data_IF_321825263492
#
_entry.id   IF_321825263492
#
_cell.length_a   1.000
_cell.length_b   1.000
_cell.length_c   1.000
_cell.angle_alpha   90.00
_cell.angle_beta   90.00
_cell.angle_gamma   90.00
#
_symmetry.space_group_name_H-M   'P 1'
#
loop_
_entity.id
_entity.type
_entity.pdbx_description
1 polymer ?
#
# COMPACT_ATOMS: atom_id res chain seq x y z
N UNK A 1 28.46 -10.67 11.91
CA UNK A 1 28.37 -9.88 10.77
C UNK A 1 28.13 -10.96 9.94
N UNK A 2 26.61 -11.13 9.17
CA UNK A 2 27.33 -12.13 7.80
C UNK A 2 27.49 -11.90 6.44
N UNK A 3 28.30 -12.27 5.90
CA UNK A 3 28.95 -11.60 4.74
C UNK A 3 27.54 -11.71 3.97
N UNK A 4 27.27 -10.40 2.93
CA UNK A 4 26.30 -10.96 1.86
C UNK A 4 26.76 -11.60 0.99
N UNK A 5 25.84 -12.66 0.61
CA UNK A 5 26.43 -13.73 -0.46
C UNK A 5 26.14 -13.01 -2.00
N UNK A 6 27.56 -13.19 -2.44
CA UNK A 6 27.49 -11.97 -3.90
C UNK A 6 26.75 -12.65 -5.00
N UNK A 7 25.86 -13.53 -4.65
CA UNK A 7 25.12 -14.32 -5.37
C UNK A 7 23.39 -14.22 -5.57
N UNK A 8 23.28 -13.72 -4.37
CA UNK A 8 21.91 -12.73 -3.86
C UNK A 8 21.77 -11.59 -4.29
N UNK A 9 20.66 -11.49 -5.04
CA UNK A 9 20.14 -10.18 -5.36
C UNK A 9 19.39 -9.48 -4.07
N UNK A 10 19.28 -8.27 -4.18
CA UNK A 10 18.91 -7.65 -3.46
C UNK A 10 18.32 -6.42 -4.38
N UNK A 11 16.91 -5.99 -3.98
CA UNK A 11 16.36 -5.28 -4.76
C UNK A 11 16.82 -4.20 -4.14
N UNK A 12 17.07 -2.38 -4.21
CA UNK A 12 16.73 -1.19 -4.05
C UNK A 12 15.19 -0.78 -3.46
N UNK A 13 14.91 -1.22 -2.21
CA UNK A 13 13.35 -0.77 -1.99
C UNK A 13 13.65 1.03 -1.70
N UNK A 14 12.76 1.53 -2.19
CA UNK A 14 12.17 2.97 -1.41
C UNK A 14 11.33 3.12 -1.29
N UNK A 15 11.02 3.99 -0.01
CA UNK A 15 9.84 4.40 0.28
C UNK A 15 9.66 5.95 0.15
N UNK A 16 8.37 6.07 -0.77
CA UNK A 16 8.12 7.44 -1.56
C UNK A 16 7.63 8.04 -0.36
N UNK A 17 8.16 9.07 0.08
CA UNK A 17 7.74 9.95 1.59
C UNK A 17 8.84 10.77 1.78
N UNK A 18 7.57 11.72 2.65
CA UNK A 18 8.93 12.73 3.57
C UNK A 18 9.36 11.53 4.73
N UNK A 19 10.29 11.95 5.68
CA UNK A 19 10.86 11.60 6.74
C UNK A 19 9.90 10.79 7.60
N UNK A 20 9.94 9.76 8.12
CA UNK A 20 8.39 9.27 8.76
C UNK A 20 7.58 9.88 9.71
N UNK A 21 6.54 9.87 9.66
CA UNK A 21 5.81 10.08 10.58
C UNK A 21 5.74 9.11 11.75
N UNK A 22 5.27 9.44 12.91
CA UNK A 22 5.38 7.98 13.65
C UNK A 22 4.97 6.73 13.75
N UNK A 23 3.69 6.77 12.96
CA UNK A 23 2.91 5.46 12.62
C UNK A 23 3.64 5.24 11.45
N UNK A 24 4.55 5.53 10.73
CA UNK A 24 5.01 4.78 9.60
C UNK A 24 6.82 4.62 10.23
N UNK A 25 7.18 4.47 11.73
CA UNK A 25 8.37 4.51 11.95
C UNK A 25 8.90 2.85 11.80
N UNK A 26 7.92 1.98 11.79
CA UNK A 26 7.86 0.26 12.00
C UNK A 26 8.19 -0.24 10.34
N UNK A 27 7.78 0.32 9.55
CA UNK A 27 7.95 0.23 7.85
C UNK A 27 9.20 -0.56 7.73
N UNK A 28 10.08 0.39 7.94
CA UNK A 28 11.83 0.51 7.71
C UNK A 28 12.32 -1.47 8.67
N UNK A 29 12.07 -1.25 10.00
CA UNK A 29 12.47 -2.31 10.40
C UNK A 29 11.95 -3.60 10.20
N UNK A 30 10.49 -3.41 9.77
CA UNK A 30 9.90 -4.57 9.45
C UNK A 30 10.39 -5.46 8.16
N UNK A 31 10.58 -4.36 7.38
CA UNK A 31 10.96 -4.88 5.85
C UNK A 31 12.38 -5.64 6.57
N UNK A 32 13.77 -4.78 6.97
CA UNK A 32 14.74 -5.26 7.78
C UNK A 32 14.73 -6.81 8.57
N UNK A 33 14.00 -6.79 9.10
CA UNK A 33 13.92 -8.20 9.92
C UNK A 33 13.34 -9.60 8.64
N UNK A 34 12.89 -9.08 7.43
CA UNK A 34 13.08 -9.67 6.21
C UNK A 34 14.02 -10.11 5.48
N UNK A 35 14.73 -9.41 5.67
CA UNK A 35 16.32 -8.89 4.66
C UNK A 35 16.16 -8.20 3.97
N UNK A 36 14.94 -7.34 3.80
CA UNK A 36 14.72 -6.39 2.95
C UNK A 36 14.87 -5.43 2.89
N UNK A 37 15.76 -4.33 2.67
CA UNK A 37 17.07 -3.01 2.61
C UNK A 37 16.01 -1.60 1.66
N UNK A 38 15.26 -1.50 2.70
CA UNK A 38 14.70 -0.01 2.54
C UNK A 38 14.83 1.44 2.61
N UNK A 39 15.12 2.88 2.12
CA UNK A 39 15.04 3.66 2.96
C UNK A 39 14.30 4.96 2.74
N UNK A 40 14.26 5.75 2.99
CA UNK A 40 13.04 6.73 2.54
C UNK A 40 14.04 7.74 1.78
N UNK A 41 12.94 8.43 1.10
CA UNK A 41 13.45 9.61 -0.03
C UNK A 41 11.71 10.23 -0.65
N UNK A 42 11.80 11.84 -0.43
CA UNK A 42 10.81 12.04 -1.28
C UNK A 42 10.56 11.17 -2.29
N UNK A 43 9.52 11.66 -2.69
CA UNK A 43 9.19 11.03 -3.99
C UNK A 43 9.45 11.92 -5.60
N UNK A 44 9.94 13.13 -5.17
CA UNK A 44 10.78 13.69 -6.29
C UNK A 44 12.30 13.51 -6.13
N UNK A 45 12.96 12.77 -5.20
CA UNK A 45 13.69 12.88 -5.53
C UNK A 45 14.29 12.22 -6.49
N UNK A 46 15.57 12.25 -7.64
CA UNK A 46 16.16 11.64 -8.53
C UNK A 46 16.84 10.10 -8.29
N UNK A 47 16.76 9.78 -7.25
CA UNK A 47 17.33 8.13 -6.60
C UNK A 47 15.83 7.67 -6.34
N UNK A 48 14.60 7.91 -6.33
CA UNK A 48 13.42 6.85 -6.63
C UNK A 48 13.35 6.51 -8.07
N UNK A 49 13.65 7.55 -8.85
CA UNK A 49 13.76 6.94 -10.03
C UNK A 49 14.37 5.64 -10.79
N UNK A 50 15.63 5.24 -10.33
CA UNK A 50 16.95 4.84 -10.23
C UNK A 50 16.74 3.17 -8.76
N UNK A 51 15.53 3.33 -8.07
CA UNK A 51 14.52 2.28 -7.26
C UNK A 51 14.37 0.68 -8.27
N UNK A 52 14.37 -0.47 -8.07
CA UNK A 52 14.06 -1.29 -8.36
C UNK A 52 12.60 -1.49 -7.97
N UNK A 53 12.42 -1.20 -6.53
CA UNK A 53 11.02 -1.25 -5.91
C UNK A 53 10.67 0.11 -5.42
N UNK A 54 9.45 1.06 -5.29
CA UNK A 54 8.82 1.72 -4.75
C UNK A 54 7.55 1.46 -4.26
N UNK A 55 7.62 1.90 -2.57
CA UNK A 55 6.04 1.60 -1.98
C UNK A 55 6.11 3.61 -1.46
N UNK A 56 4.42 3.57 -1.97
CA UNK A 56 4.13 4.93 -1.93
C UNK A 56 3.74 5.20 -0.71
N UNK A 57 4.47 6.17 0.15
CA UNK A 57 4.21 6.99 1.16
C UNK A 57 3.69 8.16 1.40
N UNK A 58 3.78 8.57 0.35
CA UNK A 58 3.22 10.47 0.33
C UNK A 58 1.96 10.07 -0.67
N UNK A 59 1.37 11.73 -0.24
CA UNK A 59 0.05 12.01 -1.04
C UNK A 59 0.33 13.39 -1.78
N UNK A 60 -0.01 13.72 -2.91
CA UNK A 60 0.28 14.97 -3.59
C UNK A 60 -0.68 16.10 -3.67
N UNK A 61 0.39 17.48 -2.89
CA UNK A 61 -0.90 18.19 -3.15
C UNK A 61 -1.47 18.73 -4.03
N UNK A 62 -2.79 19.40 -4.40
CA UNK A 62 -3.53 19.61 -5.59
C UNK A 62 -2.89 19.78 -6.79
N UNK A 63 -1.77 20.81 -6.79
CA UNK A 63 -1.10 21.59 -7.54
C UNK A 63 -0.38 20.86 -7.67
N UNK A 64 0.30 20.03 -7.16
CA UNK A 64 1.43 19.11 -7.66
C UNK A 64 0.85 17.85 -8.42
N UNK A 65 -0.35 17.10 -8.16
CA UNK A 65 -1.42 16.29 -9.13
C UNK A 65 -0.37 15.49 -10.36
N UNK A 66 -0.64 16.56 -10.96
CA UNK A 66 -0.03 15.87 -12.15
C UNK A 66 0.82 15.61 -12.59
N UNK A 67 2.49 16.47 -11.73
CA UNK A 67 3.48 15.93 -11.81
C UNK A 67 3.74 14.58 -10.95
N UNK A 68 2.88 14.49 -9.75
CA UNK A 68 3.10 13.21 -9.27
C UNK A 68 2.62 11.94 -10.08
N UNK A 69 1.31 12.00 -10.53
CA UNK A 69 1.25 10.88 -11.65
C UNK A 69 1.66 11.08 -12.78
N UNK A 70 2.47 11.51 -13.17
CA UNK A 70 3.74 11.59 -14.46
C UNK A 70 4.90 10.50 -13.90
N UNK A 71 4.99 11.40 -12.25
CA UNK A 71 6.29 10.37 -11.77
C UNK A 71 5.75 8.79 -11.46
N UNK A 72 4.62 8.75 -10.65
CA UNK A 72 4.12 7.30 -10.77
C UNK A 72 4.64 5.91 -11.93
N UNK A 73 4.01 6.45 -13.34
CA UNK A 73 4.10 6.20 -14.13
C UNK A 73 5.97 5.88 -14.51
N UNK A 74 6.54 6.25 -14.01
CA UNK A 74 7.87 6.62 -14.33
C UNK A 74 8.70 5.43 -13.17
N UNK A 75 8.21 5.17 -12.32
CA UNK A 75 8.99 4.18 -11.28
C UNK A 75 8.92 2.88 -12.22
N UNK A 76 9.99 2.30 -11.99
CA UNK A 76 10.11 0.73 -12.69
C UNK A 76 8.85 -0.27 -12.22
N UNK A 77 8.94 -0.26 -10.36
CA UNK A 77 7.77 -1.09 -10.47
C UNK A 77 7.41 0.07 -8.85
N UNK A 78 5.78 0.26 -8.72
CA UNK A 78 5.17 0.74 -8.00
C UNK A 78 4.29 0.01 -7.06
N UNK A 79 4.29 -0.03 -5.85
CA UNK A 79 2.98 -0.47 -5.19
C UNK A 79 2.37 0.50 -3.96
N UNK A 80 1.27 0.74 -4.25
CA UNK A 80 0.03 0.12 -5.26
C UNK A 80 0.30 0.71 -6.84
N UNK A 81 -0.01 -0.35 -8.16
CA UNK A 81 0.12 0.21 -9.07
C UNK A 81 -0.28 2.04 -9.70
N UNK A 82 0.59 1.77 -10.71
CA UNK A 82 0.28 3.56 -11.12
C UNK A 82 -1.22 4.14 -11.25
N UNK A 83 -1.69 3.15 -12.00
CA UNK A 83 -3.32 2.69 -12.65
C UNK A 83 -4.17 3.31 -11.38
N UNK A 84 -4.03 2.30 -10.28
CA UNK A 84 -4.91 2.48 -8.75
C UNK A 84 -4.52 3.36 -8.32
N UNK A 85 -3.62 4.02 -8.48
CA UNK A 85 -3.57 5.50 -7.85
C UNK A 85 -3.84 6.48 -8.80
N UNK A 86 -3.75 6.47 -9.61
CA UNK A 86 -4.87 7.65 -10.56
C UNK A 86 -5.98 7.36 -10.55
N UNK A 87 -6.85 6.27 -10.19
CA UNK A 87 -8.09 6.04 -10.30
C UNK A 87 -8.49 6.34 -8.24
N UNK A 88 -7.49 6.36 -7.85
CA UNK A 88 -8.06 6.33 -6.47
C UNK A 88 -7.67 7.98 -5.99
N UNK A 89 -6.72 8.90 -6.70
CA UNK A 89 -6.71 10.22 -6.54
C UNK A 89 -7.82 11.05 -7.95
N UNK A 90 -8.79 10.20 -8.47
CA UNK A 90 -10.10 10.93 -9.18
C UNK A 90 -10.88 11.17 -8.36
N UNK A 91 -11.45 12.23 -8.58
CA UNK A 91 -12.82 13.15 -7.55
C UNK A 91 -13.87 11.78 -8.04
N UNK A 92 -13.92 10.75 -8.88
CA UNK A 92 -15.15 10.12 -9.35
C UNK A 92 -14.99 8.69 -8.60
N UNK A 93 -14.05 8.07 -7.93
CA UNK A 93 -13.84 7.18 -7.37
C UNK A 93 -15.22 6.39 -6.46
N UNK A 94 -15.09 7.30 -5.74
CA UNK A 94 -16.36 6.50 -4.70
C UNK A 94 -18.02 6.48 -5.58
N UNK A 95 -17.98 7.52 -6.65
CA UNK A 95 -18.97 7.18 -7.42
C UNK A 95 -19.11 6.15 -8.25
N UNK A 96 -18.12 5.72 -8.74
CA UNK A 96 -17.48 4.15 -9.48
C UNK A 96 -17.99 2.95 -8.53
N UNK A 97 -17.39 2.60 -7.75
CA UNK A 97 -17.69 2.14 -6.38
C UNK A 97 -19.21 1.58 -6.28
N UNK A 98 -19.46 2.90 -5.78
CA UNK A 98 -21.57 2.89 -5.62
C UNK A 98 -21.90 2.46 -6.82
N UNK A 99 -21.63 2.39 -7.97
CA UNK A 99 -21.86 2.05 -9.70
C UNK A 99 -21.56 0.48 -9.90
N UNK A 100 -20.67 -0.40 -9.31
CA UNK A 100 -19.66 -1.12 -9.07
C UNK A 100 -20.89 -1.82 -7.93
N UNK A 101 -21.71 -1.61 -7.05
CA UNK A 101 -22.45 -2.18 -6.37
C UNK A 101 -21.92 -1.97 -4.95
N UNK A 102 -20.93 -1.31 -4.86
CA UNK A 102 -20.86 -0.84 -3.11
C UNK A 102 -21.20 0.16 -2.48
N UNK A 103 -22.28 -0.36 -1.53
CA UNK A 103 -22.88 0.89 -1.07
C UNK A 103 -21.73 1.89 -0.25
N UNK A 104 -21.83 3.48 -0.51
CA UNK A 104 -21.02 4.43 -0.34
C UNK A 104 -21.89 5.59 0.50
N UNK A 105 -21.30 6.21 1.40
CA UNK A 105 -21.88 8.00 2.01
C UNK A 105 -20.93 8.63 2.01
N UNK A 106 -20.53 9.55 0.77
CA UNK A 106 -19.32 10.54 0.61
C UNK A 106 -19.92 11.32 1.83
N UNK A 107 -19.23 12.24 2.23
CA UNK A 107 -18.78 13.08 3.25
C UNK A 107 -19.26 12.61 4.63
N UNK A 108 -19.66 11.49 5.34
CA UNK A 108 -20.35 11.15 6.50
C UNK A 108 -18.84 11.10 6.91
N UNK A 109 -19.12 10.86 8.27
CA UNK A 109 -17.91 10.98 9.41
C UNK A 109 -17.47 9.34 9.50
N UNK A 110 -16.41 9.15 9.10
CA UNK A 110 -15.86 7.52 9.61
C UNK A 110 -16.03 6.99 11.04
N UNK A 111 -16.70 6.13 11.32
CA UNK A 111 -16.43 5.22 12.49
C UNK A 111 -15.48 4.28 12.67
N UNK A 112 -15.16 3.69 11.55
CA UNK A 112 -14.09 2.75 11.86
C UNK A 112 -13.36 2.52 10.49
N UNK A 113 -12.19 1.96 10.44
CA UNK A 113 -10.74 2.41 9.52
C UNK A 113 -10.77 0.78 9.12
N UNK A 114 -10.59 0.12 8.46
CA UNK A 114 -10.00 -1.36 7.74
C UNK A 114 -8.82 -1.08 6.97
N UNK A 115 -7.97 -1.69 7.64
CA UNK A 115 -6.59 -1.90 6.63
C UNK A 115 -6.30 -3.30 6.28
N UNK A 116 -5.89 -3.50 4.98
CA UNK A 116 -5.67 -4.64 4.08
C UNK A 116 -4.39 -4.26 3.51
N UNK A 117 -3.47 -5.65 3.63
CA UNK A 117 -2.44 -5.68 3.36
C UNK A 117 -1.68 -6.89 2.76
N UNK A 118 -1.35 -6.25 0.86
CA UNK A 118 -1.91 -7.81 -0.03
C UNK A 118 -2.59 -8.15 -0.55
N UNK A 119 -3.90 -7.59 -0.28
CA UNK A 119 -4.98 -7.51 -0.63
C UNK A 119 -6.05 -8.50 0.39
N UNK A 120 -5.68 -8.72 1.57
CA UNK A 120 -5.59 -9.77 2.89
C UNK A 120 -6.55 -8.44 3.95
N UNK A 121 -7.15 -9.39 5.06
CA UNK A 121 -7.59 -8.33 6.02
C UNK A 121 -6.42 -8.50 6.56
N UNK A 122 -6.05 -7.25 7.33
CA UNK A 122 -4.66 -7.12 8.26
C UNK A 122 -5.03 -6.73 9.87
N UNK A 123 -6.31 -5.42 9.75
CA UNK A 123 -6.75 -4.83 11.10
C UNK A 123 -7.60 -3.93 10.80
N UNK A 124 -8.19 -3.44 11.94
CA UNK A 124 -9.40 -2.30 12.05
C UNK A 124 -9.27 -1.91 13.21
N UNK A 125 -9.85 -0.55 13.38
CA UNK A 125 -10.03 0.09 14.72
C UNK A 125 -11.11 1.14 14.49
N UNK A 126 -12.45 1.11 15.28
CA UNK A 126 -12.50 -0.28 16.03
C UNK A 126 -12.49 -1.60 15.63
N UNK A 127 -12.72 -2.78 16.61
CA UNK A 127 -12.74 -3.81 15.89
C UNK A 127 -14.09 -3.82 15.12
N UNK A 128 -14.66 -3.97 14.02
CA UNK A 128 -15.78 -3.93 13.13
C UNK A 128 -16.61 -5.03 13.19
N UNK A 129 -17.87 -5.14 13.09
CA UNK A 129 -18.60 -6.52 13.22
C UNK A 129 -17.55 -7.66 11.85
N UNK A 130 -18.32 -8.23 11.60
CA UNK A 130 -17.55 -9.49 10.72
C UNK A 130 -18.22 -8.88 8.70
N UNK A 131 -19.27 -8.49 8.84
CA UNK A 131 -19.84 -7.69 7.21
C UNK A 131 -19.07 -6.77 7.22
N UNK A 132 -18.36 -6.02 7.86
CA UNK A 132 -17.88 -4.67 7.07
C UNK A 132 -16.40 -5.26 6.74
N UNK A 133 -15.88 -6.30 6.99
CA UNK A 133 -15.06 -6.79 5.98
C UNK A 133 -15.35 -7.33 4.78
N UNK A 134 -16.24 -7.85 5.01
CA UNK A 134 -16.92 -8.30 3.65
C UNK A 134 -17.25 -7.02 2.56
N UNK A 135 -17.84 -5.72 3.32
CA UNK A 135 -17.75 -4.35 2.50
C UNK A 135 -16.47 -3.77 1.95
N UNK A 136 -15.53 -3.80 3.23
CA UNK A 136 -13.85 -3.44 2.40
C UNK A 136 -13.63 -4.13 1.60
N UNK A 137 -13.48 -5.51 1.39
CA UNK A 137 -13.14 -6.25 0.48
C UNK A 137 -13.71 -6.38 -0.91
N UNK A 138 -15.38 -5.79 -1.02
CA UNK A 138 -15.54 -5.54 -2.31
C UNK A 138 -15.59 -4.40 -2.74
N UNK A 139 -15.17 -3.35 -1.98
CA UNK A 139 -14.21 -2.01 -2.29
C UNK A 139 -13.01 -1.91 -2.96
N UNK A 140 -12.09 -3.06 -2.14
CA UNK A 140 -10.94 -3.61 -2.71
C UNK A 140 -10.66 -4.17 -3.92
N UNK A 141 -11.65 -5.25 -4.37
CA UNK A 141 -11.79 -6.08 -5.47
C UNK A 141 -12.07 -5.11 -6.44
N UNK A 142 -13.34 -4.37 -6.40
CA UNK A 142 -13.31 -3.28 -7.59
C UNK A 142 -12.48 -2.24 -7.92
N UNK A 143 -11.90 -1.71 -6.51
CA UNK A 143 -10.68 -1.16 -7.43
C UNK A 143 -9.79 -1.85 -8.11
N UNK A 144 -9.37 -2.83 -7.76
CA UNK A 144 -8.38 -3.46 -8.28
C UNK A 144 -8.58 -4.38 -9.91
N UNK A 145 -9.65 -4.38 -10.20
CA UNK A 145 -10.57 -4.56 -11.39
C UNK A 145 -10.64 -3.70 -12.31
N UNK A 146 -11.06 -2.14 -11.79
CA UNK A 146 -11.01 -0.93 -12.06
C UNK A 146 -9.42 -0.97 -12.79
N UNK A 147 -8.70 -1.25 -11.82
CA UNK A 147 -6.94 -0.89 -12.21
C UNK A 147 -6.64 -2.04 -13.43
N UNK A 148 -7.30 -3.30 -13.88
CA UNK A 148 -6.67 -3.92 -14.38
C UNK A 148 -5.57 -4.66 -13.97
N UNK A 149 -5.99 -5.29 -12.54
CA UNK A 149 -5.25 -5.78 -11.84
C UNK A 149 -5.42 -6.54 -10.67
N UNK A 150 -5.02 -7.64 -10.29
CA UNK A 150 -5.29 -8.55 -9.03
C UNK A 150 -5.57 -7.71 -7.62
N UNK A 151 -6.72 -8.09 -6.80
CA UNK A 151 -6.31 -7.68 -5.83
C UNK A 151 -5.14 -7.70 -4.53
N UNK A 152 -4.27 -9.15 -4.53
CA UNK A 152 -3.04 -9.21 -4.17
C UNK A 152 -1.73 -8.24 -4.52
N UNK A 153 -2.25 -7.48 -5.95
CA UNK A 153 -1.52 -6.41 -6.48
C UNK A 153 -1.29 -4.93 -6.03
N UNK A 154 -2.59 -4.87 -4.62
CA UNK A 154 -2.50 -4.06 -3.95
C UNK A 154 -1.71 -4.25 -2.96
N UNK A 155 -0.28 -3.35 -2.50
CA UNK A 155 0.21 -3.70 -1.29
C UNK A 155 -0.72 -3.27 0.14
N UNK A 156 -1.11 -1.95 -0.03
CA UNK A 156 -2.02 -1.86 1.18
C UNK A 156 -3.32 -0.96 0.07
N UNK A 157 -4.52 -1.32 1.46
CA UNK A 157 -5.90 0.15 1.30
C UNK A 157 -6.54 -0.22 2.56
N UNK A 158 -6.74 0.96 2.49
CA UNK A 158 -7.42 1.41 3.80
C UNK A 158 -8.98 1.81 3.66
N UNK A 159 -10.05 1.08 4.11
CA UNK A 159 -11.66 1.21 4.10
C UNK A 159 -12.28 1.78 4.89
N UNK A 160 -12.32 3.27 4.67
CA UNK A 160 -12.92 3.79 6.20
C UNK A 160 -14.61 3.73 5.75
N UNK A 161 -15.24 3.26 7.42
CA UNK A 161 -16.67 2.86 7.00
C UNK A 161 -18.00 3.87 7.81
N UNK A 162 -19.06 3.74 7.69
CA UNK A 162 -19.88 4.38 8.47
C UNK A 162 -20.72 3.43 8.42
N UNK A 163 -20.96 2.83 9.22
CA UNK A 163 -21.93 1.88 9.70
C UNK A 163 -21.63 0.57 8.27
N UNK A 164 -23.17 -0.21 7.53
CA UNK A 164 -22.71 -0.51 6.41
C UNK A 164 -22.40 0.23 5.43
N UNK A 165 -21.69 1.53 4.96
CA UNK A 165 -21.21 2.34 3.79
C UNK A 165 -19.81 2.74 4.19
N UNK A 166 -19.00 2.56 2.96
CA UNK A 166 -17.87 2.85 2.38
C UNK A 166 -17.78 5.04 2.60
N UNK A 167 -17.11 5.09 3.36
CA UNK A 167 -17.13 6.70 3.45
C UNK A 167 -15.78 6.96 2.45
N UNK A 168 -14.90 6.10 2.43
CA UNK A 168 -13.55 6.58 1.63
C UNK A 168 -13.02 5.52 1.69
N UNK A 169 -11.54 4.80 0.48
CA UNK A 169 -11.25 4.24 0.48
C UNK A 169 -9.39 5.16 -0.15
N UNK A 170 -8.83 4.55 0.68
CA UNK A 170 -7.38 5.17 0.08
C UNK A 170 -6.19 4.25 -0.34
N UNK A 171 -5.59 4.00 -1.24
CA UNK A 171 -4.90 3.19 -2.06
C UNK A 171 -3.12 4.01 -2.33
N UNK A 172 -2.96 5.31 -1.69
CA UNK A 172 -2.00 6.28 -2.26
C UNK A 172 -1.15 6.00 -1.06
N UNK A 173 -1.50 6.48 0.30
CA UNK A 173 -0.34 6.61 1.04
C UNK A 173 -1.22 6.62 2.75
N UNK A 174 -2.28 5.47 2.70
CA UNK A 174 -2.89 5.35 3.96
C UNK A 174 -2.04 5.44 5.32
N UNK A 175 -3.06 6.14 6.15
CA UNK A 175 -2.63 5.81 7.65
C UNK A 175 -2.91 4.67 7.91
N UNK A 176 -1.49 3.56 7.96
CA UNK A 176 -1.78 2.45 8.88
C UNK A 176 -2.61 1.76 10.25
N UNK A 177 -2.39 3.19 10.47
CA UNK A 177 -3.37 3.10 12.31
C UNK A 177 -2.31 2.07 13.31
N UNK A 178 -1.03 1.94 12.84
CA UNK A 178 -0.16 0.59 13.51
C UNK A 178 0.04 1.52 15.28
N UNK A 179 0.02 2.76 15.75
CA UNK A 179 0.14 3.91 16.90
C UNK A 179 -1.48 3.11 17.84
N UNK A 180 -2.38 2.76 16.72
CA UNK A 180 -3.48 2.21 17.77
C UNK A 180 -3.89 0.98 17.96
N UNK A 181 -2.93 -0.54 17.53
CA UNK A 181 -2.70 -1.77 17.61
C UNK A 181 -1.76 -1.49 19.19
N UNK A 182 -2.18 -2.68 19.87
CA UNK A 182 -1.14 -3.44 21.14
C UNK A 182 -0.13 -3.79 20.60
N UNK A 183 0.78 -4.12 21.23
CA UNK A 183 2.29 -4.53 20.87
C UNK A 183 1.80 -5.80 19.63
N UNK A 184 1.54 -6.95 20.58
CA UNK A 184 1.18 -8.37 19.39
C UNK A 184 0.61 -8.12 17.96
N UNK A 185 -0.51 -6.81 17.98
CA UNK A 185 -1.12 -6.92 17.34
C UNK A 185 -0.47 -6.23 16.24
N UNK A 186 0.18 -5.00 16.37
CA UNK A 186 1.20 -4.09 15.35
C UNK A 186 2.77 -4.73 15.39
N UNK A 187 2.71 -6.03 15.82
CA UNK A 187 3.91 -6.58 15.79
C UNK A 187 3.51 -7.59 14.50
N UNK A 188 1.94 -8.05 14.25
CA UNK A 188 1.37 -8.82 13.14
C UNK A 188 1.71 -8.53 11.93
N UNK A 189 0.95 -6.89 12.17
CA UNK A 189 0.64 -6.14 11.15
C UNK A 189 1.82 -5.99 10.49
N UNK A 190 3.15 -5.53 11.20
CA UNK A 190 4.28 -5.54 10.75
C UNK A 190 4.83 -6.37 9.84
N UNK A 191 3.94 -7.58 10.43
CA UNK A 191 4.97 -9.14 9.78
C UNK A 191 4.54 -8.82 8.14
N UNK A 192 2.59 -8.73 8.61
CA UNK A 192 1.92 -9.28 7.10
C UNK A 192 2.18 -8.06 6.27
N UNK A 193 2.71 -6.67 6.80
CA UNK A 193 3.32 -5.46 5.53
C UNK A 193 4.22 -6.22 4.87
N UNK A 194 5.56 -6.87 5.80
CA UNK A 194 6.40 -6.88 5.47
C UNK A 194 6.44 -8.36 4.51
N UNK A 195 5.76 -9.65 4.31
CA UNK A 195 5.46 -10.91 3.97
C UNK A 195 4.41 -10.28 2.85
N UNK A 196 3.65 -9.13 2.77
CA UNK A 196 3.26 -9.02 1.00
C UNK A 196 4.18 -8.20 0.55
N UNK A 197 4.97 -7.02 0.91
CA UNK A 197 6.12 -6.50 -0.08
C UNK A 197 7.29 -7.69 -0.21
N UNK A 198 7.26 -8.69 0.32
CA UNK A 198 8.35 -9.88 -0.44
C UNK A 198 7.20 -10.96 -1.07
N UNK A 199 6.73 -11.03 -1.50
CA UNK A 199 5.54 -11.44 -2.02
C UNK A 199 5.41 -10.65 -3.63
N UNK A 200 5.06 -9.74 -3.39
CA UNK A 200 4.91 -8.35 -4.17
C UNK A 200 6.53 -8.52 -5.19
N UNK A 201 8.01 -8.63 -4.81
CA UNK A 201 9.25 -8.85 -5.03
C UNK A 201 9.25 -9.64 -5.81
N UNK A 202 8.98 -11.02 -5.19
CA UNK A 202 8.78 -12.65 -5.94
C UNK A 202 7.94 -12.20 -7.50
N UNK A 203 6.55 -12.15 -7.10
CA UNK A 203 6.28 -11.67 -8.62
C UNK A 203 6.41 -10.61 -9.42
N UNK A 204 7.22 -9.77 -9.23
CA UNK A 204 8.19 -8.55 -10.31
C UNK A 204 9.64 -9.02 -10.56
N UNK A 205 9.96 -10.07 -10.30
CA UNK A 205 11.03 -10.80 -10.25
C UNK A 205 11.92 -10.50 -9.29
N UNK A 206 11.85 -9.66 -8.66
CA UNK A 206 12.78 -9.17 -7.88
C UNK A 206 13.41 -10.00 -6.03
N UNK A 207 13.16 -10.93 -6.59
CA UNK A 207 13.07 -12.20 -4.94
C UNK A 207 14.82 -12.62 -6.01
N UNK A 208 14.95 -12.97 -4.32
CA UNK A 208 16.87 -13.20 -4.00
C UNK A 208 17.69 -14.29 -5.37
N UNK A 209 16.65 -15.08 -6.21
CA UNK A 209 17.32 -15.55 -7.18
C UNK A 209 16.64 -15.21 -8.49
N UNK A 210 15.84 -14.24 -8.53
CA UNK A 210 16.08 -13.78 -10.08
C UNK A 210 16.58 -13.32 -11.30
N UNK A 211 18.25 -13.47 -10.39
CA UNK A 211 18.84 -12.85 -11.91
C UNK A 211 20.04 -14.25 -11.84
N UNK A 212 19.47 -15.65 -11.14
CA UNK A 212 19.96 -16.60 -11.85
C UNK A 212 19.42 -16.81 -13.41
N UNK A 213 19.93 -16.39 -14.36
CA UNK A 213 19.39 -17.24 -15.74
C UNK A 213 20.83 -17.99 -15.76
N UNK A 214 19.86 -18.83 -17.33
CA UNK A 214 20.32 -20.21 -17.75
C UNK A 214 21.90 -19.88 -17.56
#
# INVERSE_FOLDING_TARGET
MKLARPDVFHPRIVLAGEPPHPEDAGLVPALRRRGLHARWLPWHDPGTASADLVILRAAPDVARRAEFLAWTRRARHLLNPPDAVAWNLGDGYLRDLKNDGVPTAPGRTAQSALIFLGGEPSHAWPEPEFEAWDLGHAAIASAAARAGIGVGDLLFARADLAGDRLVALDLVAPSLGWSRLDVDARERAERDFALAVESACGRLGLGPFSHRGP
#
